data_IF_602954785763
#
_entry.id   IF_602954785763
#
_cell.length_a   1.000
_cell.length_b   1.000
_cell.length_c   1.000
_cell.angle_alpha   90.00
_cell.angle_beta   90.00
_cell.angle_gamma   90.00
#
_symmetry.space_group_name_H-M   'P 1'
#
loop_
_entity.id
_entity.type
_entity.pdbx_description
1 polymer ?
#
# COMPACT_ATOMS: atom_id res chain seq x y z
N UNK A 1 -4.08 9.25 -38.06
CA UNK A 1 -4.59 7.72 -37.44
C UNK A 1 -3.59 7.49 -36.16
N UNK A 2 -4.26 7.37 -34.86
CA UNK A 2 -3.73 7.28 -33.56
C UNK A 2 -3.16 6.01 -33.15
N UNK A 3 -2.29 6.08 -32.48
CA UNK A 3 -1.45 4.74 -32.11
C UNK A 3 -1.87 4.16 -30.81
N UNK A 4 -2.55 2.73 -31.69
CA UNK A 4 -3.23 1.99 -30.51
C UNK A 4 -1.87 1.67 -29.45
N UNK A 5 -2.29 2.20 -28.14
CA UNK A 5 -1.48 1.91 -26.87
C UNK A 5 -1.68 0.05 -26.77
N UNK A 6 -0.60 -0.43 -26.96
CA UNK A 6 -1.11 -1.88 -27.07
C UNK A 6 -1.32 -1.70 -25.15
N UNK A 7 -2.30 -2.99 -25.11
CA UNK A 7 -3.14 -3.08 -23.75
C UNK A 7 -1.46 -3.98 -23.10
N UNK A 8 -0.79 -3.43 -22.70
CA UNK A 8 0.16 -4.41 -21.86
C UNK A 8 -0.46 -5.85 -21.05
N UNK A 9 -0.14 -7.10 -21.52
CA UNK A 9 -0.62 -7.92 -20.85
C UNK A 9 -0.87 -8.00 -19.37
N UNK A 10 -1.64 -8.20 -18.35
CA UNK A 10 -1.59 -7.45 -17.24
C UNK A 10 -0.90 -8.54 -16.25
N UNK A 11 0.43 -8.47 -15.94
CA UNK A 11 1.49 -8.96 -15.79
C UNK A 11 0.61 -10.03 -13.95
N UNK A 12 0.61 -11.29 -14.60
CA UNK A 12 -0.23 -12.04 -13.52
C UNK A 12 0.21 -11.85 -12.30
N UNK A 13 1.13 -12.25 -11.67
CA UNK A 13 1.82 -12.04 -10.93
C UNK A 13 1.47 -11.27 -9.91
N UNK A 14 1.20 -9.86 -10.23
CA UNK A 14 0.39 -8.59 -9.59
C UNK A 14 -1.22 -8.76 -9.24
N UNK A 15 -1.88 -9.54 -10.31
CA UNK A 15 -3.09 -9.51 -10.12
C UNK A 15 -3.26 -10.84 -9.09
N UNK A 16 -2.36 -11.26 -8.74
CA UNK A 16 -2.36 -12.44 -7.35
C UNK A 16 -3.20 -11.92 -6.73
N UNK A 17 -4.66 -12.55 -6.08
CA UNK A 17 -5.34 -11.60 -5.01
C UNK A 17 -3.96 -11.96 -3.48
N UNK A 18 -4.21 -11.25 -2.74
CA UNK A 18 -3.27 -11.77 -1.57
C UNK A 18 -4.71 -10.84 -0.43
N UNK A 19 -3.85 -11.97 0.74
CA UNK A 19 -4.59 -11.91 1.67
C UNK A 19 -3.76 -10.58 2.96
N UNK A 20 -4.29 -9.50 3.14
CA UNK A 20 -4.02 -8.72 4.48
C UNK A 20 -4.05 -9.85 5.53
N UNK A 21 -3.30 -9.49 6.61
CA UNK A 21 -3.46 -9.98 7.85
C UNK A 21 -4.38 -9.18 8.63
N UNK A 22 -4.56 -9.35 9.82
CA UNK A 22 -5.57 -9.05 10.58
C UNK A 22 -5.11 -7.57 10.86
N UNK A 23 -3.76 -6.77 10.79
CA UNK A 23 -3.17 -5.60 10.76
C UNK A 23 -3.33 -4.53 9.40
N UNK A 24 -2.87 -5.32 8.86
CA UNK A 24 -3.00 -4.29 7.27
C UNK A 24 -4.48 -4.43 6.81
N UNK A 25 -5.36 -5.17 7.49
CA UNK A 25 -7.10 -5.74 7.22
C UNK A 25 -7.44 -4.46 7.70
N UNK A 26 -7.13 -3.79 9.06
CA UNK A 26 -7.61 -2.38 9.90
C UNK A 26 -7.36 -1.49 8.73
N UNK A 27 -6.72 -1.34 8.25
CA UNK A 27 -6.42 -0.04 7.25
C UNK A 27 -7.21 -0.22 5.94
N UNK A 28 -6.89 -1.60 5.07
CA UNK A 28 -6.91 -1.65 3.76
C UNK A 28 -8.20 -2.90 3.48
N UNK A 29 -8.98 -3.28 4.48
CA UNK A 29 -10.19 -4.53 4.91
C UNK A 29 -9.33 -5.62 5.07
N UNK A 30 -10.20 -6.18 5.03
CA UNK A 30 -10.06 -7.96 5.45
C UNK A 30 -10.10 -8.86 3.91
N UNK A 31 -10.59 -7.97 3.23
CA UNK A 31 -10.81 -8.39 1.79
C UNK A 31 -9.48 -9.24 1.02
N UNK A 32 -9.54 -10.21 0.40
CA UNK A 32 -8.61 -10.67 -0.49
C UNK A 32 -8.22 -9.88 -1.62
N UNK A 33 -7.58 -9.34 -2.01
CA UNK A 33 -7.22 -8.19 -3.28
C UNK A 33 -5.79 -7.89 -3.88
N UNK A 34 -5.92 -7.72 -4.92
CA UNK A 34 -4.42 -7.41 -5.51
C UNK A 34 -3.74 -6.43 -4.99
N UNK A 35 -2.31 -6.96 -4.50
CA UNK A 35 -1.56 -5.75 -4.37
C UNK A 35 -1.78 -4.25 -4.83
N UNK A 36 -1.56 -4.07 -6.21
CA UNK A 36 -2.12 -2.58 -6.37
C UNK A 36 -3.11 -2.22 -5.84
N UNK A 37 -4.49 -2.58 -5.55
CA UNK A 37 -5.56 -2.57 -4.43
C UNK A 37 -4.99 -1.98 -3.32
N UNK A 38 -4.64 -2.97 -2.77
CA UNK A 38 -3.47 -2.78 -1.15
C UNK A 38 -3.49 -1.40 -1.12
N UNK A 39 -2.07 -1.24 -1.96
CA UNK A 39 -1.26 -0.34 -1.91
C UNK A 39 -1.94 1.18 -2.45
N UNK A 40 -2.88 1.39 -3.21
CA UNK A 40 -3.80 2.51 -3.27
C UNK A 40 -4.75 2.81 -2.12
N UNK A 41 -5.66 1.36 -1.71
CA UNK A 41 -6.19 2.09 -0.35
C UNK A 41 -5.78 2.40 0.77
N UNK A 42 -4.29 2.43 0.89
CA UNK A 42 -3.07 2.30 1.90
C UNK A 42 -2.12 3.84 1.48
N UNK A 43 -2.84 4.38 0.24
CA UNK A 43 -2.09 5.52 -0.16
C UNK A 43 -3.55 6.86 0.34
N UNK A 44 -4.87 6.28 0.00
CA UNK A 44 -6.36 6.51 0.79
C UNK A 44 -6.06 6.99 2.12
N UNK A 45 -5.81 6.24 2.21
CA UNK A 45 -5.65 6.33 3.67
C UNK A 45 -5.04 7.23 4.41
N UNK A 46 -3.39 7.12 3.90
CA UNK A 46 -2.38 8.13 4.39
C UNK A 46 -2.73 9.57 4.04
N UNK A 47 -3.70 9.55 3.03
CA UNK A 47 -3.76 11.10 2.45
C UNK A 47 -4.87 11.42 3.50
N UNK A 48 -6.18 10.71 3.66
CA UNK A 48 -7.72 10.81 4.44
C UNK A 48 -6.87 11.25 5.54
N UNK A 49 -5.84 10.88 6.19
CA UNK A 49 -5.18 11.10 7.72
C UNK A 49 -4.04 12.30 7.72
N UNK A 50 -3.87 12.93 6.62
CA UNK A 50 -3.04 12.99 6.23
C UNK A 50 -1.59 13.31 6.67
N UNK A 51 -1.43 11.98 7.01
CA UNK A 51 0.00 11.30 7.26
C UNK A 51 1.48 11.48 5.76
N UNK A 52 1.15 12.14 5.31
CA UNK A 52 2.35 12.24 4.41
C UNK A 52 3.07 13.71 4.73
N UNK A 53 4.20 13.81 5.08
CA UNK A 53 5.55 14.80 6.07
C UNK A 53 4.87 15.56 5.09
N UNK A 54 4.46 16.84 5.30
CA UNK A 54 5.02 17.87 4.91
C UNK A 54 6.46 18.59 4.08
N UNK A 55 6.73 18.46 5.14
CA UNK A 55 8.53 19.10 4.84
C UNK A 55 8.92 17.55 3.96
N UNK A 56 8.68 16.26 3.61
CA UNK A 56 9.37 16.02 2.85
C UNK A 56 8.24 14.41 2.20
N UNK A 57 8.17 14.79 1.21
CA UNK A 57 6.64 13.90 0.52
C UNK A 57 6.88 12.76 0.67
N UNK A 58 8.18 12.12 0.39
CA UNK A 58 8.00 10.73 0.22
C UNK A 58 8.40 10.07 1.51
N UNK A 59 8.13 10.38 2.93
CA UNK A 59 8.20 9.94 3.94
C UNK A 59 6.76 9.75 4.38
N UNK A 60 6.18 8.89 4.96
CA UNK A 60 4.69 8.70 5.52
C UNK A 60 5.00 8.66 7.15
N UNK A 61 4.39 9.68 7.67
CA UNK A 61 4.39 9.36 9.46
C UNK A 61 2.93 8.20 9.65
N UNK A 62 3.57 7.11 10.45
CA UNK A 62 2.59 6.42 10.68
C UNK A 62 1.96 6.74 11.95
N UNK A 63 0.47 6.78 11.97
CA UNK A 63 -0.01 6.30 12.68
C UNK A 63 -0.37 5.44 13.55
N UNK A 64 -1.38 5.47 14.82
CA UNK A 64 -1.04 3.97 15.48
C UNK A 64 -1.72 2.75 14.84
N UNK A 65 -2.18 2.75 13.91
CA UNK A 65 -2.65 1.78 12.90
C UNK A 65 -1.53 1.88 12.05
N UNK A 66 -0.84 2.09 11.30
CA UNK A 66 0.47 2.15 10.61
C UNK A 66 1.67 1.79 11.55
N UNK A 67 1.40 2.12 12.39
CA UNK A 67 2.72 1.95 12.85
C UNK A 67 3.07 0.18 13.25
N UNK A 68 1.78 -0.56 13.34
CA UNK A 68 1.49 -1.89 13.69
C UNK A 68 1.43 -2.75 12.13
N UNK A 69 1.76 -2.19 11.09
CA UNK A 69 1.80 -2.40 9.49
C UNK A 69 3.18 -2.06 9.17
N UNK A 70 3.89 -1.04 9.81
CA UNK A 70 5.33 -0.86 10.00
C UNK A 70 6.17 -1.43 10.82
N UNK A 71 5.94 -2.36 11.74
CA UNK A 71 6.27 -2.99 12.59
C UNK A 71 7.07 -1.86 13.71
N UNK A 72 6.48 -1.33 13.74
CA UNK A 72 6.62 -0.53 15.53
C UNK A 72 7.34 1.09 14.48
N UNK A 73 7.69 1.27 13.05
CA UNK A 73 8.02 2.27 12.46
C UNK A 73 7.59 3.44 12.58
N UNK A 74 7.74 4.84 13.14
CA UNK A 74 7.20 6.01 13.12
C UNK A 74 6.97 6.77 11.62
N UNK A 75 7.76 6.55 11.28
CA UNK A 75 8.25 7.18 10.02
C UNK A 75 8.76 5.83 8.56
N UNK A 76 8.55 5.61 7.41
CA UNK A 76 8.74 4.97 6.57
C UNK A 76 8.75 5.95 4.96
N UNK A 77 9.30 5.07 4.36
CA UNK A 77 9.84 5.76 2.92
C UNK A 77 8.25 5.09 2.37
N UNK A 78 7.91 5.77 1.00
CA UNK A 78 7.26 4.74 0.20
C UNK A 78 7.60 3.47 -0.21
N UNK A 79 9.38 2.85 -0.69
CA UNK A 79 9.89 1.83 -0.48
C UNK A 79 9.54 1.03 0.81
N UNK A 80 9.96 1.37 1.62
CA UNK A 80 9.58 0.80 2.83
C UNK A 80 8.14 -0.02 2.83
N UNK A 81 7.79 0.73 2.37
CA UNK A 81 5.86 0.63 3.19
C UNK A 81 5.70 -0.37 1.90
N UNK A 82 6.08 -0.48 0.74
CA UNK A 82 5.58 -1.19 -0.25
C UNK A 82 6.59 -2.47 0.24
N UNK A 83 7.73 -2.48 0.73
CA UNK A 83 8.36 -3.43 1.65
C UNK A 83 8.19 -4.24 2.60
N UNK A 84 7.62 -3.39 3.59
CA UNK A 84 6.72 -4.13 5.00
C UNK A 84 5.26 -4.37 5.05
N UNK A 85 4.63 -3.90 4.11
CA UNK A 85 3.41 -4.68 3.34
C UNK A 85 3.56 -5.46 2.62
N UNK A 86 4.13 -5.65 1.93
CA UNK A 86 4.89 -7.25 1.38
C UNK A 86 4.61 -8.15 2.53
N UNK A 87 5.11 -8.10 3.41
CA UNK A 87 5.39 -8.67 4.86
C UNK A 87 4.38 -9.07 5.25
N UNK A 88 2.90 -8.00 5.21
CA UNK A 88 1.41 -8.42 5.94
C UNK A 88 0.76 -8.90 4.85
N UNK A 89 1.63 -9.48 3.94
CA UNK A 89 0.29 -10.02 2.18
C UNK A 89 0.97 -11.49 2.24
N UNK A 90 0.02 -12.46 2.66
CA UNK A 90 -0.21 -14.07 2.26
C UNK A 90 -0.76 -13.81 0.79
#
# INVERSE_FOLDING_TARGET
MAKKKSARKPNAAFMKPVTPDEVLAKVVGSKPMPRTKITSKLWEYIKKNDLQNPKNKREIIADENLKAVFNGKKKVTMFEMTKLVSEHLS
#
